data_IF_086859616854
#
_entry.id   IF_086859616854
#
_cell.length_a   1.000
_cell.length_b   1.000
_cell.length_c   1.000
_cell.angle_alpha   90.00
_cell.angle_beta   90.00
_cell.angle_gamma   90.00
#
_symmetry.space_group_name_H-M   'P 1'
#
loop_
_entity.id
_entity.type
_entity.pdbx_description
1 polymer ?
#
# COMPACT_ATOMS: atom_id res chain seq x y z
N UNK A 1 10.09 -16.27 -25.98
CA UNK A 1 10.93 -15.40 -25.03
C UNK A 1 9.22 -15.68 -24.19
N UNK A 2 9.37 -15.76 -23.06
CA UNK A 2 8.49 -15.70 -22.20
C UNK A 2 8.13 -14.08 -21.30
N UNK A 3 7.05 -13.71 -20.96
CA UNK A 3 6.80 -12.30 -20.62
C UNK A 3 7.40 -12.00 -19.58
N UNK A 4 8.07 -12.53 -18.45
CA UNK A 4 8.83 -12.55 -17.68
C UNK A 4 10.20 -12.26 -18.34
N UNK A 5 10.98 -12.60 -19.15
CA UNK A 5 12.06 -12.13 -20.00
C UNK A 5 12.27 -11.29 -20.40
N UNK A 6 11.19 -10.49 -20.57
CA UNK A 6 11.40 -8.68 -21.27
C UNK A 6 11.33 -8.25 -20.27
N UNK A 7 10.82 -8.25 -18.70
CA UNK A 7 11.11 -7.40 -17.59
C UNK A 7 12.21 -6.85 -17.35
N UNK A 8 12.75 -5.81 -17.24
CA UNK A 8 13.97 -5.39 -16.22
C UNK A 8 13.72 -5.04 -15.18
N UNK A 9 13.97 -6.10 -14.16
CA UNK A 9 13.88 -6.73 -12.59
C UNK A 9 13.99 -5.52 -12.06
N UNK A 10 15.04 -4.75 -11.85
CA UNK A 10 15.95 -3.78 -10.94
C UNK A 10 15.02 -2.64 -11.21
N UNK A 11 14.87 -2.67 -12.39
CA UNK A 11 13.82 -1.25 -12.57
C UNK A 11 12.15 -1.31 -12.18
N UNK A 12 11.49 -2.56 -12.46
CA UNK A 12 10.37 -2.83 -11.32
C UNK A 12 10.34 -3.16 -9.97
N UNK A 13 11.00 -3.50 -9.49
CA UNK A 13 11.50 -3.47 -8.15
C UNK A 13 12.01 -2.09 -7.31
N UNK A 14 12.39 -1.11 -8.00
CA UNK A 14 12.74 0.39 -7.62
C UNK A 14 10.87 1.28 -8.04
N UNK A 15 9.95 0.53 -9.28
CA UNK A 15 8.83 1.35 -9.30
C UNK A 15 7.89 0.73 -8.22
N UNK A 16 7.92 -0.37 -7.80
CA UNK A 16 7.08 -1.48 -6.71
C UNK A 16 7.75 -0.80 -5.35
N UNK A 17 8.98 -0.51 -5.42
CA UNK A 17 9.27 0.31 -3.70
C UNK A 17 8.75 1.18 -4.02
N UNK A 18 8.41 2.06 -4.51
CA UNK A 18 7.90 3.88 -4.96
C UNK A 18 6.85 3.49 -4.56
N UNK A 19 5.91 2.77 -5.05
CA UNK A 19 4.59 2.54 -4.88
C UNK A 19 4.39 2.41 -3.51
N UNK A 20 4.99 0.98 -2.72
CA UNK A 20 4.74 0.87 -1.72
C UNK A 20 5.03 1.45 -0.22
N UNK A 21 6.07 2.19 -0.67
CA UNK A 21 6.72 3.30 0.20
C UNK A 21 5.42 4.88 0.50
N UNK A 22 4.93 4.92 -0.94
CA UNK A 22 3.61 5.53 -1.23
C UNK A 22 2.53 5.20 -0.41
N UNK A 23 2.07 4.07 -0.43
CA UNK A 23 1.09 3.33 0.31
C UNK A 23 1.57 3.18 1.78
N UNK A 24 2.59 3.15 2.53
CA UNK A 24 3.34 2.62 3.64
C UNK A 24 2.75 4.48 4.28
N UNK A 25 3.11 5.10 3.71
CA UNK A 25 3.12 6.55 4.52
C UNK A 25 1.33 7.08 4.34
N UNK A 26 0.89 7.15 3.08
CA UNK A 26 -0.49 7.44 2.90
C UNK A 26 -1.44 6.07 4.26
N UNK A 27 -1.16 4.95 4.16
CA UNK A 27 -1.91 3.93 5.39
C UNK A 27 -1.90 4.71 6.56
N UNK A 28 -0.62 4.91 6.67
CA UNK A 28 -0.55 5.78 8.30
C UNK A 28 -0.93 6.82 8.74
N UNK A 29 -1.17 7.70 7.55
CA UNK A 29 -2.04 9.00 8.07
C UNK A 29 -3.10 8.47 7.75
N UNK A 30 -3.93 7.55 7.27
CA UNK A 30 -5.47 7.10 7.16
C UNK A 30 -5.32 6.36 8.73
N UNK A 31 -4.88 5.66 9.29
CA UNK A 31 -4.31 4.77 10.48
C UNK A 31 -4.48 5.93 11.48
N UNK A 32 -3.94 6.89 11.69
CA UNK A 32 -3.84 8.08 12.56
C UNK A 32 -4.69 8.88 12.57
N UNK A 33 -6.01 8.83 11.66
CA UNK A 33 -6.85 9.76 11.07
C UNK A 33 -8.27 9.36 11.60
N UNK A 34 -8.35 7.46 12.48
CA UNK A 34 -9.42 7.11 13.06
C UNK A 34 -9.65 7.03 14.45
N UNK A 35 -9.52 8.37 14.58
CA UNK A 35 -9.41 9.53 15.41
C UNK A 35 -10.48 10.88 15.32
N UNK A 36 -12.02 10.83 15.40
CA UNK A 36 -12.74 12.07 15.38
C UNK A 36 -13.20 12.63 13.58
N UNK A 37 -14.47 11.29 13.66
CA UNK A 37 -15.63 12.34 13.40
C UNK A 37 -16.56 11.17 14.33
N UNK A 38 -15.94 11.18 15.62
CA UNK A 38 -16.60 10.39 16.92
C UNK A 38 -17.73 11.99 17.09
N UNK A 39 -18.44 12.48 17.01
CA UNK A 39 -20.07 13.53 17.31
C UNK A 39 -20.73 12.37 18.30
N UNK A 40 -20.15 12.68 19.09
CA UNK A 40 -21.09 12.16 20.34
C UNK A 40 -21.66 10.73 20.38
N UNK A 41 -21.29 9.54 20.27
CA UNK A 41 -22.24 8.54 20.25
C UNK A 41 -23.49 8.16 20.17
N UNK A 42 -23.59 8.59 19.28
CA UNK A 42 -24.87 8.20 18.46
C UNK A 42 -24.88 7.48 17.42
N UNK A 43 -25.18 6.21 17.29
CA UNK A 43 -25.23 5.13 15.89
C UNK A 43 -26.24 5.69 15.12
N UNK A 44 -26.00 6.78 14.61
CA UNK A 44 -27.35 7.17 13.25
C UNK A 44 -26.78 7.44 11.75
N UNK A 45 -27.42 6.22 11.39
CA UNK A 45 -27.34 5.40 10.05
C UNK A 45 -26.41 6.58 8.97
N UNK A 46 -25.42 6.25 8.28
CA UNK A 46 -24.19 6.61 7.69
C UNK A 46 -24.88 7.08 6.08
N UNK A 47 -26.44 6.85 6.10
CA UNK A 47 -26.59 7.49 4.85
C UNK A 47 -27.23 8.76 5.19
N UNK A 48 -27.64 9.33 6.00
CA UNK A 48 -28.23 10.82 6.41
C UNK A 48 -26.97 11.90 6.54
N UNK A 49 -25.35 11.38 7.46
CA UNK A 49 -24.72 12.64 7.36
C UNK A 49 -23.97 12.55 5.97
N UNK A 50 -24.01 11.53 5.21
CA UNK A 50 -23.87 11.57 3.83
C UNK A 50 -24.28 12.91 2.93
N UNK A 51 -25.77 12.41 3.09
CA UNK A 51 -26.63 13.82 2.31
C UNK A 51 -26.80 15.24 3.06
N UNK A 52 -26.34 15.35 4.46
CA UNK A 52 -26.48 16.25 5.25
C UNK A 52 -24.71 17.13 4.51
N UNK A 53 -23.75 16.47 4.70
CA UNK A 53 -22.56 17.41 4.04
C UNK A 53 -22.62 17.39 2.67
N UNK A 54 -23.28 16.64 1.47
CA UNK A 54 -23.46 17.42 0.49
C UNK A 54 -24.09 18.71 0.51
N UNK A 55 -25.06 18.94 1.46
CA UNK A 55 -25.79 20.34 1.58
C UNK A 55 -25.57 21.40 1.52
N UNK A 56 -23.99 21.46 2.21
CA UNK A 56 -23.92 22.83 3.34
C UNK A 56 -21.90 23.06 2.48
N UNK A 57 -21.87 22.70 1.77
CA UNK A 57 -19.91 22.89 1.77
C UNK A 57 -19.15 23.73 0.13
N UNK A 58 -18.73 24.82 1.02
CA UNK A 58 -17.90 25.68 0.17
C UNK A 58 -16.78 24.69 -0.67
N UNK A 59 -16.55 25.14 -1.91
CA UNK A 59 -15.71 24.49 -2.88
C UNK A 59 -14.64 23.79 -2.21
N UNK A 60 -13.58 24.53 -1.03
CA UNK A 60 -12.48 24.06 -0.59
C UNK A 60 -12.70 22.39 -0.14
N UNK A 61 -13.59 22.22 0.77
CA UNK A 61 -13.88 21.48 1.76
C UNK A 61 -14.84 19.67 0.37
N UNK A 62 -15.26 19.98 -0.45
CA UNK A 62 -15.80 19.16 -1.53
C UNK A 62 -14.33 18.53 -2.09
N UNK A 63 -13.29 19.96 -2.09
CA UNK A 63 -12.06 19.10 -3.12
C UNK A 63 -10.79 18.35 -1.71
N UNK A 64 -11.44 18.90 -0.32
CA UNK A 64 -10.61 17.92 0.44
C UNK A 64 -11.19 16.44 0.57
N UNK A 65 -12.40 16.04 0.73
CA UNK A 65 -13.04 15.03 0.25
C UNK A 65 -12.67 14.31 -1.09
N UNK A 66 -12.69 14.52 -2.06
CA UNK A 66 -12.56 14.15 -3.34
C UNK A 66 -10.90 13.75 -2.78
N UNK A 67 -10.40 14.43 -2.17
CA UNK A 67 -8.68 13.81 -2.23
C UNK A 67 -8.34 12.99 -1.21
N UNK A 68 -9.03 12.57 -0.08
CA UNK A 68 -9.32 11.64 0.48
C UNK A 68 -9.63 10.29 -0.32
N UNK A 69 -10.60 10.24 -0.29
CA UNK A 69 -11.56 9.12 -1.26
C UNK A 69 -10.38 8.58 -2.45
N UNK A 70 -9.68 9.77 -3.44
CA UNK A 70 -8.88 9.15 -4.33
C UNK A 70 -7.17 8.38 -3.05
N UNK A 71 -7.66 8.68 -2.58
CA UNK A 71 -6.23 8.38 -1.18
C UNK A 71 -6.68 6.69 -0.75
N UNK A 72 -7.91 7.02 -0.52
CA UNK A 72 -8.73 5.41 0.18
C UNK A 72 -8.52 4.47 -1.20
N UNK A 73 -8.88 4.85 -2.30
CA UNK A 73 -8.73 4.00 -3.43
C UNK A 73 -7.59 3.07 -3.65
N UNK A 74 -6.31 4.62 -3.30
CA UNK A 74 -4.61 3.77 -3.84
C UNK A 74 -4.30 2.45 -2.77
N UNK A 75 -4.50 3.27 -1.46
CA UNK A 75 -4.54 2.00 -0.05
C UNK A 75 -5.03 0.85 -0.42
N UNK A 76 -6.70 0.09 -0.96
CA UNK A 76 -7.44 -0.46 -1.20
C UNK A 76 -6.55 -1.22 -2.42
N UNK A 77 -6.12 -0.40 -3.55
CA UNK A 77 -5.53 -1.01 -4.64
C UNK A 77 -4.09 -1.71 -4.41
N UNK A 78 -3.43 -1.29 -3.32
CA UNK A 78 -2.53 -1.80 -2.68
C UNK A 78 -2.89 -3.24 -1.61
N UNK A 79 -3.78 -2.85 -0.97
CA UNK A 79 -4.36 -4.25 -0.44
C UNK A 79 -5.13 -5.60 -0.44
N UNK A 80 -5.32 -4.86 -2.01
CA UNK A 80 -5.89 -6.03 -2.65
C UNK A 80 -5.16 -6.82 -3.12
N UNK A 81 -3.74 -6.03 -3.84
CA UNK A 81 -2.28 -6.93 -4.77
C UNK A 81 -1.93 -7.59 -3.42
N UNK A 82 -1.99 -7.11 -2.31
CA UNK A 82 -1.24 -7.94 -1.52
C UNK A 82 -1.61 -9.38 -0.08
N UNK A 83 -3.21 -9.10 -1.06
CA UNK A 83 -4.34 -10.76 -0.50
C UNK A 83 -4.00 -11.35 -1.59
N UNK A 84 -3.62 -11.06 -2.75
CA UNK A 84 -3.12 -11.91 -3.86
C UNK A 84 -1.94 -12.99 -3.81
N UNK A 85 -0.78 -12.50 -2.73
CA UNK A 85 0.87 -12.79 -2.81
C UNK A 85 -0.11 -14.32 -2.08
N UNK A 86 0.22 -15.29 -2.40
CA UNK A 86 0.69 -17.25 -2.00
C UNK A 86 1.78 -17.07 -0.80
N UNK A 87 2.91 -16.38 -1.41
CA UNK A 87 4.29 -17.35 -0.91
C UNK A 87 3.98 -16.40 0.87
N UNK A 88 4.02 -17.17 1.64
CA UNK A 88 4.07 -16.74 3.01
C UNK A 88 5.11 -15.93 3.83
N UNK A 89 6.46 -15.89 3.16
CA UNK A 89 7.43 -15.50 3.96
C UNK A 89 7.53 -14.05 2.60
N UNK A 90 6.84 -13.89 1.57
CA UNK A 90 6.84 -12.38 1.05
C UNK A 90 5.70 -11.46 1.66
N UNK A 91 4.62 -11.91 1.79
CA UNK A 91 3.72 -11.39 2.52
C UNK A 91 3.94 -11.16 3.84
N UNK A 92 4.75 -11.88 4.81
CA UNK A 92 5.26 -11.44 6.19
C UNK A 92 6.07 -10.33 5.81
N UNK A 93 6.93 -9.96 4.91
CA UNK A 93 7.70 -9.72 4.88
C UNK A 93 7.46 -7.82 4.73
N UNK A 94 6.40 -7.76 3.60
CA UNK A 94 5.30 -6.93 3.42
C UNK A 94 4.67 -6.06 4.32
N UNK A 95 4.12 -6.88 5.24
CA UNK A 95 3.43 -6.75 6.15
C UNK A 95 4.41 -6.09 7.19
N UNK A 96 5.54 -6.64 7.54
CA UNK A 96 6.24 -5.80 8.65
C UNK A 96 7.18 -4.49 8.27
N UNK A 97 7.06 -4.43 6.97
CA UNK A 97 8.29 -3.82 6.55
C UNK A 97 7.30 -2.50 5.89
N UNK A 98 5.83 -2.57 5.68
CA UNK A 98 5.10 -1.54 4.75
C UNK A 98 3.77 -1.22 5.55
N UNK A 99 3.33 -2.16 6.55
CA UNK A 99 2.32 -1.80 7.51
C UNK A 99 2.98 -1.75 8.60
N UNK A 100 3.59 -2.46 9.56
CA UNK A 100 3.97 -2.28 10.78
C UNK A 100 5.35 -1.13 10.70
N UNK A 101 5.95 -0.90 9.55
CA UNK A 101 7.34 -0.36 9.20
C UNK A 101 8.57 -0.31 10.26
N UNK A 102 9.01 -1.79 10.58
CA UNK A 102 9.42 -1.91 11.27
C UNK A 102 10.89 -2.20 10.35
N UNK A 103 12.01 -1.15 11.18
CA UNK A 103 13.44 -1.65 10.85
C UNK A 103 14.16 -2.97 9.87
N UNK A 104 15.25 -3.00 9.27
CA UNK A 104 15.17 -4.31 8.31
C UNK A 104 15.86 -5.06 9.71
N UNK A 105 17.03 -4.33 10.82
CA UNK A 105 16.67 -5.18 12.21
C UNK A 105 16.06 -6.19 12.94
N UNK A 106 14.76 -5.50 12.72
CA UNK A 106 13.48 -6.12 13.58
C UNK A 106 13.05 -7.36 12.73
N UNK A 107 13.10 -6.80 11.41
CA UNK A 107 12.38 -7.99 10.35
C UNK A 107 13.24 -9.30 10.50
N UNK A 108 14.57 -9.06 10.42
CA UNK A 108 15.30 -9.95 10.67
C UNK A 108 15.47 -11.03 12.40
N UNK A 109 15.24 -10.12 12.99
CA UNK A 109 14.84 -10.66 14.52
C UNK A 109 13.92 -11.44 15.01
N UNK A 110 12.20 -10.58 14.41
CA UNK A 110 11.37 -11.25 13.87
C UNK A 110 10.76 -12.49 13.12
N UNK A 111 11.45 -12.68 11.91
CA UNK A 111 11.48 -13.78 11.12
C UNK A 111 12.34 -14.30 11.85
N UNK A 112 13.54 -14.14 12.23
CA UNK A 112 14.58 -15.60 12.55
C UNK A 112 14.92 -15.65 11.09
N UNK A 113 15.60 -14.94 10.37
CA UNK A 113 16.43 -15.10 9.09
C UNK A 113 17.70 -14.00 9.45
N UNK A 114 18.48 -14.06 8.72
CA UNK A 114 20.08 -13.81 8.27
C UNK A 114 19.30 -12.55 7.07
N UNK A 115 20.33 -11.28 6.90
CA UNK A 115 20.58 -10.55 5.94
C UNK A 115 20.02 -10.96 4.75
N UNK A 116 21.19 -11.91 4.58
CA UNK A 116 21.04 -12.22 3.15
C UNK A 116 19.67 -12.79 2.33
N UNK A 117 19.27 -14.11 3.13
CA UNK A 117 17.80 -14.14 3.61
C UNK A 117 16.86 -13.29 3.11
N UNK A 118 16.66 -12.35 3.87
CA UNK A 118 16.01 -10.90 3.73
C UNK A 118 15.96 -10.37 2.63
N UNK A 119 17.17 -10.05 2.30
CA UNK A 119 17.41 -9.07 0.98
C UNK A 119 17.20 -9.87 -0.31
N UNK A 120 17.05 -11.44 -0.35
CA UNK A 120 16.10 -12.22 -1.83
C UNK A 120 15.00 -12.02 -1.07
N UNK A 121 14.61 -12.22 0.03
CA UNK A 121 12.74 -12.20 0.51
C UNK A 121 12.26 -11.27 -0.63
N UNK A 122 13.12 -9.91 0.05
CA UNK A 122 12.63 -8.33 -0.12
C UNK A 122 12.49 -8.51 -1.67
N UNK A 123 13.45 -8.78 -1.91
CA UNK A 123 13.81 -8.57 -3.90
C UNK A 123 12.48 -9.47 -4.13
N UNK A 124 12.24 -10.51 -3.98
CA UNK A 124 11.58 -11.36 -4.65
C UNK A 124 9.72 -10.78 -4.16
N UNK A 125 9.37 -10.49 -2.82
CA UNK A 125 8.61 -9.77 -2.59
C UNK A 125 8.25 -8.27 -3.32
N UNK A 126 8.72 -7.28 -3.34
CA UNK A 126 8.70 -5.99 -4.30
C UNK A 126 8.80 -6.55 -5.75
N UNK A 127 9.52 -7.40 -6.21
CA UNK A 127 9.09 -7.85 -7.78
C UNK A 127 7.38 -8.84 -8.02
N UNK A 128 6.89 -9.66 -6.88
CA UNK A 128 5.85 -9.61 -7.37
C UNK A 128 4.66 -8.84 -7.04
N UNK A 129 5.20 -7.54 -5.76
CA UNK A 129 4.09 -6.37 -5.87
C UNK A 129 4.51 -5.74 -7.51
N UNK A 130 5.41 -5.61 -7.63
CA UNK A 130 5.59 -4.77 -8.89
C UNK A 130 4.34 -5.60 -9.95
N UNK A 131 4.28 -7.17 -10.32
CA UNK A 131 3.39 -7.77 -10.94
C UNK A 131 2.43 -7.48 -11.07
N UNK A 132 1.54 -7.40 -9.55
CA UNK A 132 0.62 -7.25 -8.81
C UNK A 132 -0.39 -5.94 -8.99
N UNK A 133 1.02 -5.00 -9.11
CA UNK A 133 0.18 -3.56 -9.45
C UNK A 133 0.20 -2.97 -10.53
N UNK A 134 0.81 -4.08 -11.68
CA UNK A 134 1.27 -3.35 -12.98
C UNK A 134 2.28 -2.30 -13.09
N UNK A 135 2.92 -2.27 -12.32
CA UNK A 135 4.22 -1.31 -12.10
C UNK A 135 5.36 -1.93 -12.78
N UNK A 136 5.35 -2.77 -13.35
CA UNK A 136 6.87 -3.29 -14.27
C UNK A 136 7.52 -3.01 -15.29
N UNK A 137 8.47 -2.93 -15.61
CA UNK A 137 9.17 -2.10 -16.29
C UNK A 137 10.29 -3.06 -17.08
N UNK A 138 9.40 -2.69 -18.73
CA UNK A 138 10.23 -3.67 -19.92
C UNK A 138 11.49 -3.06 -20.01
N UNK A 139 12.43 -3.85 -20.66
CA UNK A 139 13.78 -3.65 -20.97
C UNK A 139 13.31 -2.72 -22.45
N UNK A 140 14.28 -1.51 -22.31
CA UNK A 140 13.99 -0.53 -23.70
C UNK A 140 14.79 -1.51 -24.96
N UNK A 141 13.64 -2.16 -25.44
CA UNK A 141 14.43 -2.54 -26.95
C UNK A 141 15.42 -1.17 -27.85
N UNK A 142 16.55 -1.00 -27.45
CA UNK A 142 17.11 -0.18 -28.51
C UNK A 142 16.76 -0.67 -29.38
#
# INVERSE_FOLDING_TARGET
>A
MSYIDRLDRKRSIQAARHEMNHFSDLYKMHETYDDSYRIRGVSCNCELINMINYLNYDSREINKIERRDRQIEEIQKVLKAISKIRKEKELEYIFYKYIQVKSNEEIEEVMKIKRRTRERISSDALFTMALLLNVEVFFENM
#
